data_IF_473361038883
#
_entry.id   IF_473361038883
#
_cell.length_a   1.000
_cell.length_b   1.000
_cell.length_c   1.000
_cell.angle_alpha   90.00
_cell.angle_beta   90.00
_cell.angle_gamma   90.00
#
_symmetry.space_group_name_H-M   'P 1'
#
loop_
_entity.id
_entity.type
_entity.pdbx_description
1 polymer ?
#
# COMPACT_ATOMS: atom_id res chain seq x y z
N UNK A 1 -10.28 5.57 22.77
CA UNK A 1 -10.68 5.61 21.51
C UNK A 1 -9.11 4.88 20.71
N UNK A 2 -8.70 4.14 20.52
CA UNK A 2 -7.48 3.07 19.91
C UNK A 2 -8.11 3.78 18.41
N UNK A 3 -6.62 4.58 17.89
CA UNK A 3 -6.59 4.99 16.64
C UNK A 3 -5.94 4.12 15.13
N UNK A 4 -6.38 3.43 14.16
CA UNK A 4 -7.58 4.66 13.39
C UNK A 4 -8.53 3.56 13.69
N UNK A 5 -9.84 4.63 13.52
CA UNK A 5 -11.03 3.58 13.07
C UNK A 5 -11.66 2.80 12.38
N UNK A 6 -12.38 2.19 12.06
CA UNK A 6 -12.92 1.67 10.34
C UNK A 6 -13.40 3.08 9.70
N UNK A 7 -14.00 3.65 10.15
CA UNK A 7 -15.15 5.09 9.40
C UNK A 7 -13.42 5.88 8.81
N UNK A 8 -12.05 6.04 9.60
CA UNK A 8 -11.41 6.35 9.03
C UNK A 8 -10.47 6.04 8.46
N UNK A 9 -10.13 4.40 8.34
CA UNK A 9 -9.73 3.70 7.41
C UNK A 9 -10.48 3.54 5.83
N UNK A 10 -11.66 3.29 6.28
CA UNK A 10 -12.16 3.39 4.63
C UNK A 10 -12.36 4.65 4.04
N UNK A 11 -12.45 6.10 4.68
CA UNK A 11 -12.07 7.14 4.28
C UNK A 11 -10.72 7.49 3.54
N UNK A 12 -9.96 7.12 4.27
CA UNK A 12 -8.84 6.87 3.64
C UNK A 12 -8.67 6.22 2.32
N UNK A 13 -8.91 5.46 2.28
CA UNK A 13 -9.18 4.36 1.51
C UNK A 13 -9.96 4.68 0.01
N UNK A 14 -11.16 5.43 0.38
CA UNK A 14 -12.04 5.85 -0.86
C UNK A 14 -10.91 7.43 -1.68
N UNK A 15 -10.44 7.85 -0.58
CA UNK A 15 -9.51 9.04 -1.30
C UNK A 15 -8.65 8.31 -2.18
N UNK A 16 -7.75 7.22 -1.49
CA UNK A 16 -6.77 7.07 -2.14
C UNK A 16 -6.81 6.31 -3.54
N UNK A 17 -8.42 5.64 -3.86
CA UNK A 17 -8.89 5.00 -4.70
C UNK A 17 -9.26 6.92 -6.07
N UNK A 18 -10.09 7.57 -5.19
CA UNK A 18 -10.18 8.82 -6.16
C UNK A 18 -9.00 9.17 -7.40
N UNK A 19 -7.80 9.63 -6.08
CA UNK A 19 -6.34 9.68 -6.81
C UNK A 19 -5.92 8.98 -7.55
N UNK A 20 -5.79 7.66 -7.12
CA UNK A 20 -5.28 6.71 -8.09
C UNK A 20 -6.19 6.31 -9.94
N UNK A 21 -7.37 6.94 -9.40
CA UNK A 21 -8.14 6.88 -10.90
C UNK A 21 -7.50 7.97 -11.56
N UNK A 22 -7.59 9.02 -10.50
CA UNK A 22 -6.88 10.71 -11.24
C UNK A 22 -5.30 10.45 -12.09
N UNK A 23 -4.97 9.70 -11.90
CA UNK A 23 -3.45 8.91 -12.09
C UNK A 23 -2.51 10.08 -11.00
N UNK A 24 -3.02 10.25 -10.00
CA UNK A 24 -2.37 11.64 -8.95
C UNK A 24 -1.36 10.30 -8.12
N UNK A 25 -0.31 9.71 -8.49
CA UNK A 25 0.39 9.23 -7.88
C UNK A 25 2.01 9.54 -7.68
N UNK A 26 2.23 9.62 -6.69
CA UNK A 26 3.76 10.10 -6.66
C UNK A 26 4.93 8.90 -5.98
N UNK A 27 5.66 8.15 -6.48
CA UNK A 27 6.78 7.88 -5.53
C UNK A 27 7.62 8.18 -4.53
N UNK A 28 7.79 7.79 -3.82
CA UNK A 28 8.57 8.30 -2.76
C UNK A 28 9.60 7.90 -3.04
N UNK A 29 10.38 6.53 -2.90
CA UNK A 29 11.36 5.97 -3.42
C UNK A 29 11.07 5.44 -4.38
N UNK A 30 11.84 5.85 -5.71
CA UNK A 30 11.67 5.05 -7.02
C UNK A 30 12.52 4.18 -7.36
N UNK A 31 13.40 4.01 -6.96
CA UNK A 31 14.73 2.94 -7.25
C UNK A 31 13.84 1.29 -6.20
N UNK A 32 13.37 1.96 -4.96
CA UNK A 32 12.94 0.63 -4.19
C UNK A 32 11.31 0.43 -5.11
N UNK A 33 10.61 1.22 -5.11
CA UNK A 33 9.08 1.00 -6.24
C UNK A 33 9.53 0.08 -7.24
N UNK A 34 10.78 0.15 -8.02
CA UNK A 34 11.47 -0.48 -8.97
C UNK A 34 11.90 -1.63 -8.80
N UNK A 35 12.33 -2.00 -7.92
CA UNK A 35 12.92 -3.55 -7.33
C UNK A 35 11.67 -4.27 -7.03
N UNK A 36 10.84 -3.41 -6.29
CA UNK A 36 9.44 -3.78 -6.01
C UNK A 36 8.49 -4.56 -7.46
N UNK A 37 8.82 -3.73 -7.82
CA UNK A 37 7.74 -4.16 -9.51
C UNK A 37 8.20 -4.96 -9.61
N UNK A 38 9.33 -5.40 -10.28
CA UNK A 38 9.89 -6.20 -10.55
C UNK A 38 9.90 -7.99 -10.04
N UNK A 39 10.15 -7.39 -8.88
CA UNK A 39 9.45 -8.91 -7.57
C UNK A 39 7.86 -9.05 -8.19
N UNK A 40 7.30 -8.11 -8.28
CA UNK A 40 5.81 -8.27 -8.16
C UNK A 40 5.29 -8.71 -9.60
N UNK A 41 6.25 -9.18 -10.62
CA UNK A 41 6.03 -9.32 -11.92
C UNK A 41 5.23 -8.40 -12.81
N UNK A 42 5.67 -6.98 -12.35
CA UNK A 42 4.90 -5.84 -13.40
C UNK A 42 5.42 -4.37 -13.71
N UNK A 43 5.05 -4.03 -14.85
CA UNK A 43 5.83 -2.84 -15.04
C UNK A 43 5.33 -1.88 -14.58
N UNK A 44 6.23 -0.72 -14.34
CA UNK A 44 5.78 0.54 -13.50
C UNK A 44 4.48 1.30 -14.71
N UNK A 45 4.25 0.90 -16.10
CA UNK A 45 3.34 1.57 -17.11
C UNK A 45 1.65 0.91 -16.23
N UNK A 46 1.91 0.18 -15.80
CA UNK A 46 0.80 -0.55 -15.19
C UNK A 46 0.39 -0.58 -13.56
N UNK A 47 1.44 0.28 -13.45
CA UNK A 47 1.42 0.92 -11.34
C UNK A 47 -0.11 1.54 -11.02
N UNK A 48 -1.15 2.21 -12.16
CA UNK A 48 -1.96 2.80 -11.49
C UNK A 48 -3.12 1.43 -11.80
N UNK A 49 -2.62 0.47 -12.52
CA UNK A 49 -4.05 -0.57 -12.42
C UNK A 49 -3.84 -1.46 -11.60
N UNK A 50 -2.78 -1.88 -11.06
CA UNK A 50 -2.45 -2.70 -9.69
C UNK A 50 -2.27 -1.85 -8.72
N UNK A 51 -2.79 -0.66 -8.38
CA UNK A 51 -2.92 0.14 -7.23
C UNK A 51 -5.13 0.06 -7.42
N UNK A 52 -4.99 0.03 -8.49
CA UNK A 52 -6.81 0.43 -8.59
C UNK A 52 -7.34 -1.08 -7.76
N UNK A 53 -6.56 -2.22 -8.69
CA UNK A 53 -6.62 -4.12 -8.18
C UNK A 53 -6.32 -4.19 -6.52
N UNK A 54 -5.06 -3.66 -6.02
CA UNK A 54 -5.46 -4.00 -4.51
C UNK A 54 -6.58 -2.63 -3.81
N UNK A 55 -6.85 -1.66 -3.93
CA UNK A 55 -7.70 -0.97 -2.92
C UNK A 55 -8.80 -1.11 -3.62
N UNK A 56 -9.60 -1.21 -5.00
CA UNK A 56 -10.44 -2.35 -5.01
C UNK A 56 -10.91 -3.72 -3.87
N UNK A 57 -9.95 -4.00 -4.02
CA UNK A 57 -9.87 -5.50 -3.17
C UNK A 57 -9.53 -4.87 -1.08
N UNK A 58 -9.41 -3.70 -0.70
CA UNK A 58 -8.50 -3.82 0.52
C UNK A 58 -10.16 -3.28 1.02
N UNK A 59 -10.25 -3.73 2.51
CA UNK A 59 -11.44 -3.11 3.41
C UNK A 59 -10.68 -2.53 4.67
N UNK A 60 -11.21 -2.24 5.47
CA UNK A 60 -10.54 -1.51 6.97
C UNK A 60 -9.80 -2.48 7.70
N UNK A 61 -10.54 -4.05 7.60
CA UNK A 61 -9.52 -4.70 8.28
C UNK A 61 -8.15 -5.34 7.76
N UNK A 62 -7.90 -5.11 6.69
CA UNK A 62 -6.58 -5.21 6.08
C UNK A 62 -5.90 -4.73 6.28
N UNK A 63 -6.04 -3.14 7.11
CA UNK A 63 -4.85 -2.24 8.14
C UNK A 63 -4.21 -3.01 8.75
N UNK A 64 -2.33 -2.99 8.12
CA UNK A 64 -1.67 -3.33 9.29
C UNK A 64 -0.61 -2.36 9.75
N UNK A 65 -0.58 -1.58 9.35
CA UNK A 65 -0.23 -0.03 10.10
C UNK A 65 -0.45 -0.31 11.71
N UNK A 66 0.04 0.40 12.37
CA UNK A 66 0.34 0.82 13.88
C UNK A 66 -1.23 1.56 14.59
N UNK A 67 -1.17 1.40 15.86
CA UNK A 67 -2.00 2.49 16.05
C UNK A 67 -1.52 2.97 17.52
N UNK A 68 -1.78 4.40 17.30
CA UNK A 68 -2.48 5.23 16.32
C UNK A 68 -0.93 5.32 15.01
N UNK A 69 -1.56 5.46 14.24
CA UNK A 69 -0.47 5.25 12.67
C UNK A 69 0.26 5.99 12.76
N UNK A 70 1.55 5.45 12.13
CA UNK A 70 2.97 5.76 12.10
C UNK A 70 3.05 7.08 11.32
N UNK A 71 3.90 8.37 12.00
CA UNK A 71 3.65 9.38 11.06
C UNK A 71 5.61 9.47 10.38
N UNK A 72 5.51 9.79 8.91
CA UNK A 72 6.65 9.57 8.44
C UNK A 72 7.53 10.50 8.63
N UNK A 73 9.25 9.99 8.67
CA UNK A 73 10.07 10.85 9.44
C UNK A 73 10.94 11.79 7.41
N UNK A 74 10.15 10.75 6.67
CA UNK A 74 11.08 11.32 5.28
C UNK A 74 10.26 12.66 4.99
N UNK A 75 11.73 13.87 4.54
CA UNK A 75 11.53 15.14 3.95
C UNK A 75 10.25 15.30 3.42
N UNK A 76 9.92 14.60 2.18
CA UNK A 76 8.88 14.91 1.23
C UNK A 76 7.32 15.20 2.14
N UNK A 77 7.56 13.93 2.56
CA UNK A 77 6.19 13.26 3.37
C UNK A 77 6.29 13.57 4.99
N UNK A 78 6.96 14.84 5.77
CA UNK A 78 7.18 14.35 7.11
C UNK A 78 6.09 14.97 7.64
N UNK A 79 5.86 14.18 8.76
CA UNK A 79 4.83 14.19 9.71
C UNK A 79 3.47 14.00 9.53
N UNK A 80 3.29 13.32 8.19
CA UNK A 80 1.84 12.97 7.84
C UNK A 80 1.91 11.46 7.82
N UNK A 81 0.77 10.66 8.06
CA UNK A 81 -0.08 9.84 8.63
C UNK A 81 0.50 8.71 7.56
N UNK A 82 0.86 7.48 7.79
CA UNK A 82 0.96 6.33 6.69
C UNK A 82 0.18 5.26 7.30
N UNK A 83 -0.43 4.69 6.35
CA UNK A 83 -1.31 4.08 6.03
C UNK A 83 -0.86 2.71 5.00
N UNK A 84 -0.75 1.71 5.66
CA UNK A 84 -0.45 0.45 5.97
C UNK A 84 -1.24 -0.56 5.83
N UNK A 85 -1.64 -1.80 4.38
CA UNK A 85 -2.45 -2.55 3.84
C UNK A 85 -1.59 -3.60 3.87
N UNK A 86 -2.74 -4.77 4.04
CA UNK A 86 -2.20 -6.38 3.90
C UNK A 86 -2.96 -7.52 2.87
N UNK A 87 -3.49 -7.55 1.71
CA UNK A 87 -4.30 -7.86 1.09
C UNK A 87 -4.20 -8.86 0.18
N UNK A 88 -4.77 -9.53 0.34
CA UNK A 88 -5.11 -11.14 -0.81
C UNK A 88 -5.72 -10.20 -2.12
N UNK A 89 -5.39 -10.11 -3.22
CA UNK A 89 -6.20 -9.69 -4.29
C UNK A 89 -5.99 -10.92 -5.56
N UNK A 90 -6.89 -10.89 -6.84
CA UNK A 90 -6.84 -12.10 -7.65
C UNK A 90 -5.59 -11.66 -8.64
N UNK A 91 -5.12 -10.55 -8.59
CA UNK A 91 -4.07 -10.29 -9.54
C UNK A 91 -3.07 -10.91 -9.38
N UNK A 92 -2.42 -11.20 -7.70
CA UNK A 92 -1.16 -11.96 -7.11
C UNK A 92 -1.58 -13.04 -6.31
N UNK A 93 -0.79 -13.98 -6.39
CA UNK A 93 -0.72 -15.16 -6.00
C UNK A 93 -0.33 -15.27 -4.79
N UNK A 94 0.33 -14.28 -3.87
CA UNK A 94 0.40 -14.26 -2.78
C UNK A 94 -0.21 -12.78 -1.71
N UNK A 95 -0.30 -12.55 -0.53
CA UNK A 95 -0.79 -11.32 -0.10
C UNK A 95 0.30 -10.28 -0.20
N UNK A 96 -0.27 -9.24 -0.69
CA UNK A 96 0.52 -8.02 -0.87
C UNK A 96 0.58 -7.11 0.37
N UNK A 97 1.49 -6.43 0.95
CA UNK A 97 1.63 -4.91 1.76
C UNK A 97 2.07 -4.04 0.87
N UNK A 98 1.49 -2.68 0.72
CA UNK A 98 1.52 -1.37 0.58
C UNK A 98 0.60 -0.45 1.28
N UNK A 99 1.88 -0.06 1.21
CA UNK A 99 2.26 1.62 2.24
C UNK A 99 2.01 2.99 1.32
N UNK A 100 1.10 3.76 1.66
CA UNK A 100 0.73 4.92 1.57
C UNK A 100 0.62 6.23 2.29
N UNK A 101 0.64 6.92 1.58
CA UNK A 101 0.17 8.72 2.64
C UNK A 101 -0.55 9.43 1.51
N UNK A 102 -1.59 10.39 1.80
CA UNK A 102 -2.19 11.24 0.64
C UNK A 102 -1.65 12.76 1.64
N UNK A 103 -1.81 13.63 0.29
CA UNK A 103 -1.07 15.04 0.41
C UNK A 103 -1.43 15.63 -0.69
N UNK A 104 -2.02 17.15 -0.71
CA UNK A 104 -2.19 18.22 -1.75
C UNK A 104 -3.02 17.37 -2.95
N UNK A 105 -4.00 16.31 -3.08
CA UNK A 105 -4.30 15.77 -4.04
C UNK A 105 -3.80 14.36 -4.67
N UNK A 106 -2.21 13.79 -3.90
CA UNK A 106 -1.94 13.06 -4.15
C UNK A 106 -1.99 11.73 -3.45
N UNK A 107 -1.45 10.75 -3.95
CA UNK A 107 -1.29 9.53 -3.10
C UNK A 107 0.71 9.25 -3.31
N UNK A 108 1.40 9.35 -2.03
CA UNK A 108 2.59 8.80 -2.30
C UNK A 108 2.72 7.93 -1.92
N UNK A 109 2.77 7.55 -3.11
CA UNK A 109 3.37 5.32 -2.66
C UNK A 109 4.71 5.30 -1.62
N UNK A 110 4.69 4.51 -1.02
CA UNK A 110 5.84 4.90 0.03
C UNK A 110 6.28 2.93 0.08
N UNK A 111 5.71 2.14 -0.16
CA UNK A 111 6.10 0.68 -0.33
C UNK A 111 5.16 -0.11 -1.01
N UNK A 112 5.46 -1.13 -1.94
CA UNK A 112 4.36 -1.94 -2.46
C UNK A 112 5.16 -3.26 -2.83
N UNK A 113 5.42 -4.28 -2.47
CA UNK A 113 5.98 -5.65 -1.99
C UNK A 113 5.18 -6.69 -1.24
N UNK A 114 5.29 -7.59 -1.82
CA UNK A 114 4.59 -8.87 -0.95
C UNK A 114 5.33 -8.85 0.59
N UNK A 115 3.88 -9.47 0.80
CA UNK A 115 4.09 -9.57 2.48
C UNK A 115 4.68 -10.91 2.62
N UNK A 116 5.93 -10.42 3.67
CA UNK A 116 6.93 -11.26 3.91
C UNK A 116 6.11 -12.53 4.78
N UNK A 117 6.02 -13.60 4.31
CA UNK A 117 5.63 -14.81 4.94
C UNK A 117 7.02 -15.84 4.84
N UNK A 118 7.36 -15.71 6.56
CA UNK A 118 8.11 -17.12 6.58
C UNK A 118 7.76 -17.96 5.77
N UNK A 119 9.16 -18.48 5.26
CA UNK A 119 8.54 -19.76 4.01
C UNK A 119 8.59 -21.03 5.35
N UNK A 120 7.20 -21.22 5.43
CA UNK A 120 7.40 -22.66 6.11
C UNK A 120 8.01 -23.81 4.89
N UNK A 121 9.49 -23.77 5.68
CA UNK A 121 10.55 -24.80 5.81
C UNK A 121 9.41 -26.01 6.36
N UNK A 122 8.26 -26.78 5.65
CA UNK A 122 7.84 -28.36 5.85
C UNK A 122 7.29 -28.64 4.39
N UNK A 123 8.44 -29.11 4.02
CA UNK A 123 8.43 -29.80 2.77
C UNK A 123 9.76 -30.38 2.12
N UNK A 124 10.59 -31.52 2.65
CA UNK A 124 10.81 -32.59 1.99
C UNK A 124 11.00 -33.47 3.02
N UNK A 125 11.75 -34.90 2.54
CA UNK A 125 10.40 -36.07 2.49
C UNK A 125 10.37 -36.45 3.57
#
# INVERSE_FOLDING_TARGET
>A
MVRPSNKELSGKLQTALQYVHANRILLLEPTVIVADAIELEYSLGELQAVLLDLLNCTVPEHYSGYQPPEKSYETRIKNLELWAFSVTCPRFERPIYYKFTLSHGYLYLVSLHTCRGKENKRGLP
#
